data_IF_902627105864
#
_entry.id   IF_902627105864
#
_cell.length_a   1.000
_cell.length_b   1.000
_cell.length_c   1.000
_cell.angle_alpha   90.00
_cell.angle_beta   90.00
_cell.angle_gamma   90.00
#
_symmetry.space_group_name_H-M   'P 1'
#
loop_
_entity.id
_entity.type
_entity.pdbx_description
1 polymer ?
#
# COMPACT_ATOMS: atom_id res chain seq x y z
N UNK A 1 -26.94 0.23 4.41
CA UNK A 1 -26.76 -1.32 4.92
C UNK A 1 -26.90 -2.48 4.05
N UNK A 2 -27.57 -2.76 3.80
CA UNK A 2 -28.01 -3.59 2.85
C UNK A 2 -26.72 -3.96 1.52
N UNK A 3 -26.32 -2.77 0.72
CA UNK A 3 -25.36 -2.92 -0.02
C UNK A 3 -23.79 -3.70 0.65
N UNK A 4 -23.84 -2.88 1.92
CA UNK A 4 -22.65 -3.42 2.04
C UNK A 4 -22.75 -4.67 2.74
N UNK A 5 -23.58 -5.45 2.91
CA UNK A 5 -23.41 -6.89 3.36
C UNK A 5 -23.59 -8.00 2.01
N UNK A 6 -24.40 -7.06 1.15
CA UNK A 6 -24.19 -7.81 -0.44
C UNK A 6 -22.82 -7.66 -0.46
N UNK A 7 -22.19 -6.70 -0.73
CA UNK A 7 -20.51 -6.68 -1.06
C UNK A 7 -19.49 -7.37 -0.52
N UNK A 8 -20.00 -7.74 1.78
CA UNK A 8 -19.44 -8.23 2.19
C UNK A 8 -19.57 -9.68 1.70
N UNK A 9 -20.56 -10.16 1.22
CA UNK A 9 -20.94 -11.36 1.30
C UNK A 9 -19.58 -12.14 -0.45
N UNK A 10 -20.33 -11.06 -0.76
CA UNK A 10 -19.46 -11.20 -2.45
C UNK A 10 -17.86 -11.48 -2.14
N UNK A 11 -17.34 -10.31 -1.55
CA UNK A 11 -15.88 -10.43 -0.84
C UNK A 11 -15.16 -12.03 -0.54
N UNK A 12 -16.10 -12.39 0.36
CA UNK A 12 -16.24 -13.76 0.82
C UNK A 12 -16.05 -15.02 0.07
N UNK A 13 -16.32 -14.89 -1.50
CA UNK A 13 -16.28 -16.04 -2.21
C UNK A 13 -15.18 -16.05 -2.65
N UNK A 14 -14.14 -14.84 -2.72
CA UNK A 14 -13.10 -15.05 -3.31
C UNK A 14 -12.49 -13.89 -4.50
N UNK A 15 -11.66 -13.47 -4.72
CA UNK A 15 -11.11 -12.08 -5.73
C UNK A 15 -12.04 -12.32 -7.07
N UNK A 16 -12.61 -13.14 -7.16
CA UNK A 16 -13.04 -12.83 -8.23
C UNK A 16 -14.88 -13.07 -8.16
N UNK A 17 -15.30 -13.08 -7.26
CA UNK A 17 -16.24 -12.13 -6.41
C UNK A 17 -16.43 -11.27 -6.33
N UNK A 18 -15.31 -10.83 -5.55
CA UNK A 18 -14.48 -9.75 -5.09
C UNK A 18 -14.29 -7.99 -6.00
N UNK A 19 -14.73 -8.16 -7.32
CA UNK A 19 -14.42 -7.16 -8.19
C UNK A 19 -15.29 -6.27 -7.61
N UNK A 20 -16.31 -5.96 -6.87
CA UNK A 20 -17.05 -4.81 -6.30
C UNK A 20 -16.29 -3.76 -5.83
N UNK A 21 -15.21 -4.51 -5.03
CA UNK A 21 -13.66 -3.86 -4.56
C UNK A 21 -13.17 -3.00 -5.32
N UNK A 22 -13.28 -2.92 -6.80
CA UNK A 22 -12.55 -2.12 -7.50
C UNK A 22 -13.21 -0.44 -7.94
N UNK A 23 -13.98 -0.46 -7.33
CA UNK A 23 -14.65 0.92 -7.49
C UNK A 23 -14.61 1.71 -6.23
N UNK A 24 -14.02 1.25 -5.10
CA UNK A 24 -13.37 1.62 -4.10
C UNK A 24 -12.01 1.79 -3.85
N UNK A 25 -11.89 3.33 -3.68
CA UNK A 25 -10.64 3.91 -3.45
C UNK A 25 -10.29 4.38 -2.52
N UNK A 26 -8.97 4.48 -2.07
CA UNK A 26 -8.51 5.23 -1.40
C UNK A 26 -6.90 5.87 -1.76
N UNK A 27 -6.86 7.18 -0.96
CA UNK A 27 -5.57 7.91 -1.86
C UNK A 27 -4.95 8.55 -0.30
N UNK A 28 -3.92 7.80 -0.33
CA UNK A 28 -2.96 8.45 1.26
C UNK A 28 -1.47 8.68 0.85
N UNK A 29 -1.22 9.32 1.84
CA UNK A 29 0.54 10.03 2.27
C UNK A 29 1.36 8.51 2.68
N UNK A 30 2.44 8.06 2.33
CA UNK A 30 3.19 7.01 2.67
C UNK A 30 4.46 7.75 2.74
N UNK A 31 5.09 7.09 3.87
CA UNK A 31 6.32 7.63 4.18
C UNK A 31 7.43 6.66 4.55
N UNK A 32 7.63 5.47 3.86
CA UNK A 32 8.35 4.80 4.06
C UNK A 32 9.73 4.63 3.24
N UNK A 33 10.84 3.35 3.46
CA UNK A 33 12.06 3.35 2.91
C UNK A 33 12.05 2.62 1.74
N UNK A 34 13.08 2.58 0.95
CA UNK A 34 12.80 2.67 -0.59
C UNK A 34 13.02 1.12 -0.87
N UNK A 35 13.86 0.05 0.33
CA UNK A 35 13.48 -1.29 -0.05
C UNK A 35 11.97 -1.59 0.66
N UNK A 36 11.03 -1.00 1.07
CA UNK A 36 9.38 -0.95 1.24
C UNK A 36 9.01 -0.82 -0.15
N UNK A 37 9.56 0.13 -0.72
CA UNK A 37 8.63 0.56 -1.62
C UNK A 37 9.40 -0.06 -2.69
N UNK A 38 10.09 -0.53 -3.14
CA UNK A 38 10.25 -2.06 -4.07
C UNK A 38 9.73 -2.85 -3.97
N UNK A 39 8.85 -3.58 -2.91
CA UNK A 39 8.24 -4.42 -2.50
C UNK A 39 6.94 -3.87 -3.14
N UNK A 40 6.15 -2.43 -2.41
CA UNK A 40 4.96 -2.12 -3.02
C UNK A 40 4.65 -2.31 -4.57
N UNK A 41 6.06 -1.59 -5.53
CA UNK A 41 5.53 -1.54 -6.66
C UNK A 41 5.63 -2.89 -7.32
N UNK A 42 5.86 -4.04 -7.07
CA UNK A 42 5.35 -5.39 -7.58
C UNK A 42 3.86 -5.34 -7.84
N UNK A 43 2.72 -4.36 -7.05
CA UNK A 43 1.36 -4.22 -6.82
C UNK A 43 1.26 -3.07 -8.09
N UNK A 44 0.81 -3.66 -9.47
CA UNK A 44 0.15 -2.77 -10.31
C UNK A 44 -1.05 -2.85 -10.46
N UNK A 45 -1.89 -3.89 -9.96
CA UNK A 45 -3.47 -3.31 -10.48
C UNK A 45 -3.55 -3.08 -9.58
N UNK A 46 -5.31 -2.19 -9.57
CA UNK A 46 -5.83 -0.97 -8.40
C UNK A 46 -4.68 -0.38 -7.56
N UNK A 47 -3.43 -0.06 -7.77
CA UNK A 47 -2.98 1.48 -7.46
C UNK A 47 -2.27 2.02 -8.62
N UNK A 48 -2.18 3.41 -7.98
CA UNK A 48 -1.57 4.29 -8.93
C UNK A 48 -1.02 5.76 -7.77
N UNK A 49 0.44 5.90 -8.10
CA UNK A 49 1.33 6.26 -8.01
C UNK A 49 1.00 7.87 -8.15
N UNK A 50 0.64 8.89 -7.39
CA UNK A 50 -0.09 9.87 -7.24
C UNK A 50 1.41 10.88 -7.81
N UNK A 51 2.14 10.76 -6.65
CA UNK A 51 3.13 11.66 -6.48
C UNK A 51 3.95 11.02 -5.91
N UNK A 52 5.70 11.41 -6.03
CA UNK A 52 6.58 10.65 -4.96
C UNK A 52 7.55 11.97 -5.11
N UNK A 53 8.73 11.85 -3.70
CA UNK A 53 9.52 12.94 -3.77
C UNK A 53 10.91 12.02 -4.67
N UNK A 54 11.22 13.06 -5.48
CA UNK A 54 12.60 12.60 -5.71
C UNK A 54 13.84 12.90 -4.97
N UNK A 55 14.92 11.79 -5.06
CA UNK A 55 16.26 12.11 -4.27
C UNK A 55 16.91 13.92 -4.78
N UNK A 56 16.21 14.62 -5.54
CA UNK A 56 16.75 15.44 -6.08
C UNK A 56 15.92 16.63 -5.12
N UNK A 57 14.68 16.50 -4.71
CA UNK A 57 13.55 17.36 -4.18
C UNK A 57 14.01 16.88 -2.21
N UNK A 58 14.60 15.74 -2.29
CA UNK A 58 15.14 15.68 -0.74
C UNK A 58 16.24 15.83 0.09
N UNK A 59 17.53 15.44 0.02
CA UNK A 59 18.62 15.43 0.07
C UNK A 59 19.37 16.04 -0.76
N UNK A 60 19.25 15.70 -2.27
CA UNK A 60 20.34 16.25 -2.99
C UNK A 60 19.30 17.41 -3.41
N UNK A 61 18.76 18.09 -2.68
CA UNK A 61 18.44 19.63 -3.64
C UNK A 61 19.51 20.72 -3.21
N UNK A 62 20.01 21.74 -4.43
CA UNK A 62 20.99 22.29 -4.13
C UNK A 62 22.12 21.45 -4.96
N UNK A 63 22.53 20.35 -5.13
CA UNK A 63 23.92 19.81 -5.29
C UNK A 63 23.75 19.76 -6.95
N UNK A 64 24.94 19.76 -7.28
CA UNK A 64 24.82 19.74 -9.04
C UNK A 64 25.96 19.20 -9.46
N UNK A 65 26.31 18.55 -10.54
CA UNK A 65 27.47 18.23 -11.59
C UNK A 65 27.53 16.88 -10.83
N UNK A 66 29.09 16.31 -10.73
CA UNK A 66 29.54 15.35 -10.05
C UNK A 66 28.87 14.79 -8.73
N UNK A 67 29.01 16.15 -7.53
CA UNK A 67 28.45 15.65 -6.42
C UNK A 67 26.91 15.27 -6.64
N UNK A 68 26.03 15.32 -7.29
CA UNK A 68 24.30 15.27 -7.54
C UNK A 68 24.42 13.65 -7.69
N UNK A 69 25.42 13.10 -8.89
CA UNK A 69 25.65 11.86 -9.40
C UNK A 69 26.26 11.23 -8.28
N UNK A 70 27.04 11.45 -7.02
CA UNK A 70 27.38 10.06 -6.06
C UNK A 70 26.72 10.86 -5.26
N UNK A 71 25.72 11.29 -5.15
CA UNK A 71 24.59 11.26 -4.03
C UNK A 71 23.58 10.72 -4.33
N UNK A 72 23.18 10.36 -5.94
CA UNK A 72 22.54 10.06 -6.12
C UNK A 72 22.40 8.12 -6.33
N UNK A 73 23.64 7.82 -6.39
CA UNK A 73 24.63 6.68 -6.58
C UNK A 73 24.51 5.72 -5.25
N UNK A 74 24.31 6.68 -3.93
CA UNK A 74 24.83 6.61 -3.01
C UNK A 74 23.52 6.73 -1.94
N UNK A 75 22.64 6.90 -2.68
CA UNK A 75 20.99 6.76 -2.18
C UNK A 75 21.04 5.58 -1.42
N UNK A 76 20.67 5.48 -0.29
CA UNK A 76 20.42 3.96 0.10
C UNK A 76 19.19 3.23 0.55
N UNK A 77 19.19 2.50 0.44
CA UNK A 77 18.47 1.64 0.52
C UNK A 77 17.05 1.57 1.63
N UNK A 78 17.93 2.10 2.76
CA UNK A 78 16.94 2.41 4.15
C UNK A 78 16.51 3.80 3.88
N UNK A 79 16.53 4.88 2.98
CA UNK A 79 16.42 6.12 2.85
C UNK A 79 15.17 6.26 2.87
N UNK A 80 14.17 7.39 3.51
CA UNK A 80 13.00 7.64 3.63
C UNK A 80 12.25 8.26 2.36
N UNK A 81 11.41 8.06 2.09
CA UNK A 81 10.64 8.54 0.74
C UNK A 81 9.12 8.24 0.97
N UNK A 82 8.60 9.74 0.70
CA UNK A 82 7.16 9.83 0.82
C UNK A 82 6.58 9.55 -0.54
N UNK A 83 5.45 8.89 -0.77
CA UNK A 83 4.31 9.02 -1.94
C UNK A 83 2.81 9.26 -1.13
N UNK A 84 2.40 9.67 -2.43
CA UNK A 84 0.86 9.84 -2.65
C UNK A 84 0.53 9.08 -3.49
N UNK A 85 0.00 7.90 -2.46
CA UNK A 85 -0.33 6.65 -3.84
C UNK A 85 -1.96 6.21 -3.91
N UNK A 86 -2.64 5.91 -4.45
CA UNK A 86 -4.26 5.37 -4.42
C UNK A 86 -3.97 4.18 -4.28
N UNK A 87 -5.01 3.46 -3.88
CA UNK A 87 -5.09 1.81 -3.82
C UNK A 87 -6.57 1.71 -3.80
N UNK A 88 -7.24 0.59 -4.09
CA UNK A 88 -8.75 0.14 -4.68
C UNK A 88 -8.99 -0.74 -3.29
N UNK A 89 -10.08 -0.85 -2.66
CA UNK A 89 -10.15 -2.02 -1.59
C UNK A 89 -9.60 -3.63 -1.90
N UNK A 90 -9.44 -4.19 -3.09
CA UNK A 90 -9.59 -5.17 -4.04
C UNK A 90 -7.97 -5.50 -3.62
N UNK A 91 -7.50 -4.29 -3.88
CA UNK A 91 -5.87 -4.64 -4.02
C UNK A 91 -5.17 -4.60 -2.48
N UNK A 92 -6.09 -3.90 -1.98
CA UNK A 92 -5.69 -3.45 -0.35
C UNK A 92 -6.10 -4.97 0.13
N UNK A 93 -7.42 -5.24 0.03
CA UNK A 93 -7.67 -6.82 0.41
C UNK A 93 -6.57 -8.18 0.21
N UNK A 94 -5.86 -7.84 -1.15
CA UNK A 94 -4.62 -8.51 -1.72
C UNK A 94 -3.63 -8.78 -0.26
N UNK A 95 -3.23 -7.22 -0.36
CA UNK A 95 -1.81 -6.77 0.44
C UNK A 95 -1.86 -7.56 1.45
N UNK A 96 -3.61 -7.26 2.43
CA UNK A 96 -3.52 -7.50 3.75
C UNK A 96 -2.96 -9.14 3.91
N UNK A 97 -4.13 -9.98 2.98
CA UNK A 97 -3.65 -11.46 2.94
C UNK A 97 -2.21 -11.99 2.63
N UNK A 98 -1.76 -11.34 2.14
CA UNK A 98 -0.62 -11.65 1.38
C UNK A 98 1.23 -10.94 2.35
N UNK A 99 0.66 -9.72 3.63
CA UNK A 99 1.67 -8.90 3.76
C UNK A 99 1.20 -8.74 5.55
N UNK A 100 0.18 -9.38 5.58
CA UNK A 100 0.02 -8.97 6.96
C UNK A 100 0.96 -9.84 8.10
N UNK A 101 0.87 -10.76 7.89
CA UNK A 101 2.64 -11.67 8.73
C UNK A 101 4.05 -11.41 8.34
N UNK A 102 4.24 -10.23 7.35
CA UNK A 102 5.59 -10.43 6.87
C UNK A 102 6.71 -10.03 7.88
N UNK A 103 8.08 -10.52 7.54
CA UNK A 103 8.83 -10.24 8.25
C UNK A 103 9.43 -8.81 8.53
N UNK A 104 9.08 -7.86 7.37
CA UNK A 104 9.41 -6.12 7.78
C UNK A 104 8.25 -5.89 8.17
N UNK A 105 8.64 -4.81 9.55
CA UNK A 105 7.79 -4.27 10.62
C UNK A 105 6.48 -3.36 9.45
N UNK A 106 7.16 -2.70 8.65
CA UNK A 106 6.62 -1.74 7.82
C UNK A 106 5.76 -2.68 7.48
N UNK A 107 5.68 -3.54 6.40
CA UNK A 107 4.27 -4.07 5.74
C UNK A 107 3.09 -4.58 6.97
N UNK A 108 3.91 -4.91 8.20
CA UNK A 108 2.55 -4.93 9.15
C UNK A 108 1.95 -4.29 9.75
N UNK A 109 2.69 -2.83 9.80
CA UNK A 109 2.24 -1.64 10.14
C UNK A 109 0.94 -0.78 8.96
N UNK A 110 1.50 -1.31 7.66
CA UNK A 110 0.78 -1.00 6.94
C UNK A 110 -0.69 -2.13 6.74
N UNK A 111 -0.36 -3.32 7.42
CA UNK A 111 -1.91 -3.50 7.84
C UNK A 111 -2.61 -3.66 8.29
N UNK A 112 -1.89 -2.98 9.74
CA UNK A 112 -2.63 -2.49 10.64
C UNK A 112 -3.81 -0.86 10.71
N UNK A 113 -2.83 -0.45 9.62
CA UNK A 113 -3.91 0.54 9.12
C UNK A 113 -4.81 0.22 8.01
N UNK A 114 -4.58 -0.71 7.38
CA UNK A 114 -5.58 -0.89 6.29
C UNK A 114 -6.88 -1.37 7.58
N UNK A 115 -6.70 -2.15 8.58
CA UNK A 115 -7.99 -2.42 9.19
C UNK A 115 -8.93 -0.93 9.67
N UNK A 116 -7.97 0.41 9.63
CA UNK A 116 -8.46 1.41 10.09
C UNK A 116 -9.66 1.80 9.03
N UNK A 117 -9.59 1.43 8.23
CA UNK A 117 -10.24 1.75 6.76
C UNK A 117 -11.58 1.45 7.28
N UNK A 118 -13.04 2.84 6.35
CA UNK A 118 -14.41 2.50 6.67
C UNK A 118 -14.53 0.79 6.16
N UNK A 119 -15.40 0.34 6.74
CA UNK A 119 -16.08 -0.73 6.86
C UNK A 119 -14.64 -2.36 6.28
N UNK A 120 -13.69 -2.01 6.81
CA UNK A 120 -12.53 -2.90 6.69
C UNK A 120 -12.50 -4.18 7.02
N UNK A 121 -13.32 -4.35 8.16
CA UNK A 121 -13.79 -5.76 8.34
C UNK A 121 -15.02 -6.79 7.74
N UNK A 122 -15.40 -6.04 6.97
CA UNK A 122 -16.61 -6.10 6.19
C UNK A 122 -16.02 -6.78 4.79
N UNK A 123 -15.42 -5.28 4.27
CA UNK A 123 -14.91 -5.53 2.93
C UNK A 123 -13.07 -6.29 2.40
N UNK A 124 -12.27 -6.28 3.18
CA UNK A 124 -10.99 -6.01 3.52
C UNK A 124 -10.59 -7.21 3.88
N UNK A 125 -11.08 -7.19 5.09
CA UNK A 125 -10.41 -8.16 6.28
C UNK A 125 -11.44 -9.49 6.38
N UNK A 126 -12.56 -9.36 5.82
CA UNK A 126 -13.77 -10.74 5.85
C UNK A 126 -13.03 -11.77 5.30
N UNK A 127 -13.07 -13.22 6.23
CA UNK A 127 -12.84 -13.98 5.23
C UNK A 127 -11.17 -14.52 5.46
N UNK A 128 -10.50 -13.96 5.80
CA UNK A 128 -9.34 -13.66 6.25
C UNK A 128 -8.55 -14.71 7.33
N UNK A 129 -9.26 -15.14 8.23
CA UNK A 129 -9.14 -15.79 9.37
C UNK A 129 -8.25 -14.80 10.29
N UNK A 130 -8.39 -13.53 10.44
CA UNK A 130 -8.11 -12.53 11.40
C UNK A 130 -8.76 -12.91 12.77
N UNK A 131 -10.49 -12.87 12.20
CA UNK A 131 -11.06 -12.91 13.33
C UNK A 131 -10.96 -14.00 14.38
N UNK A 132 -10.25 -15.00 13.92
CA UNK A 132 -10.08 -16.45 14.60
C UNK A 132 -8.76 -16.22 15.62
N UNK A 133 -7.90 -15.40 15.30
CA UNK A 133 -6.83 -14.90 15.93
C UNK A 133 -6.85 -14.16 17.32
#
# INVERSE_FOLDING_TARGET
MKDINLMSSLVKFGDEHAKVLRGINVYTEINAPRYWWQEMDTYRVGTERLSSESTMHMQGNGLIGDELIAFKENFAEGNMQKRIQMFSYQTLRRIYIQRKNHRLPQWRTFCEWIKTLPYADKLITVGTNDVDA
#
